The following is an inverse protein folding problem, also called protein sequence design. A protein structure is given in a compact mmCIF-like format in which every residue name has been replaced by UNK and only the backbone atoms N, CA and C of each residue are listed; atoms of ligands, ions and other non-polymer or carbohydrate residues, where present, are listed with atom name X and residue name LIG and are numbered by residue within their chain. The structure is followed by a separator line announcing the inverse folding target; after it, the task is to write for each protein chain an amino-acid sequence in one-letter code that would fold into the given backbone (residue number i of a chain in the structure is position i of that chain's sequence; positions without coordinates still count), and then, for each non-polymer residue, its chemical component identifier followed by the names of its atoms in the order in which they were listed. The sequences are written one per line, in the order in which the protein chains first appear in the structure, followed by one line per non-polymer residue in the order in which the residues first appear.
data_IF_608170262959
#
_entry.id   IF_608170262959
#
_cell.length_a   1.000
_cell.length_b   1.000
_cell.length_c   1.000
_cell.angle_alpha   90.00
_cell.angle_beta   90.00
_cell.angle_gamma   90.00
#
_symmetry.space_group_name_H-M   'P 1'
#
loop_
_entity.id
_entity.type
_entity.pdbx_description
1 polymer ?
#
# COMPACT_ATOMS: atom_id res chain seq x y z
N UNK A 1 -20.17 2.85 -9.16
CA UNK A 1 -19.38 1.58 -8.73
C UNK A 1 -18.61 1.95 -7.67
N UNK A 2 -18.65 2.10 -6.19
CA UNK A 2 -18.05 1.91 -5.47
C UNK A 2 -17.30 2.97 -5.47
N UNK A 3 -17.59 4.44 -5.59
CA UNK A 3 -16.89 5.86 -5.79
C UNK A 3 -16.11 6.15 -4.55
N UNK A 4 -16.94 5.96 -4.04
CA UNK A 4 -17.05 6.54 -2.64
C UNK A 4 -15.48 6.09 -1.68
N UNK A 5 -15.86 4.83 -1.70
CA UNK A 5 -14.44 4.25 -1.07
C UNK A 5 -12.91 4.50 -1.40
N UNK A 6 -13.29 4.75 -2.50
CA UNK A 6 -11.92 4.77 -3.88
C UNK A 6 -12.04 6.33 -3.53
N UNK A 7 -12.39 7.37 -3.58
CA UNK A 7 -12.20 8.65 -3.10
C UNK A 7 -11.70 8.68 -1.51
N UNK A 8 -12.48 8.15 -0.69
CA UNK A 8 -11.74 8.17 0.60
C UNK A 8 -10.00 7.32 1.15
N UNK A 9 -10.21 6.40 0.68
CA UNK A 9 -8.60 5.70 -0.15
C UNK A 9 -7.73 6.93 -0.78
N UNK A 10 -8.20 7.58 -1.55
CA UNK A 10 -7.17 8.55 -2.16
C UNK A 10 -6.96 9.73 -1.50
N UNK A 11 -8.34 9.98 -0.47
CA UNK A 11 -8.11 11.13 0.04
C UNK A 11 -6.75 11.07 1.58
N UNK A 12 -7.04 9.49 1.87
CA UNK A 12 -6.03 9.23 3.05
C UNK A 12 -4.47 8.88 2.60
N UNK A 13 -4.38 8.68 1.22
CA UNK A 13 -3.32 8.45 0.40
C UNK A 13 -2.60 9.71 0.57
N UNK A 14 -3.29 10.75 0.22
CA UNK A 14 -2.86 12.34 0.18
C UNK A 14 -2.61 13.36 1.24
N UNK A 15 -3.02 12.34 2.88
CA UNK A 15 -2.62 13.00 3.94
C UNK A 15 -1.24 13.24 4.24
N UNK A 16 -0.80 14.07 4.98
CA UNK A 16 0.69 13.88 5.71
C UNK A 16 0.66 12.77 6.39
N UNK A 17 1.90 12.04 6.95
CA UNK A 17 2.04 11.10 8.15
C UNK A 17 1.00 11.36 9.42
N UNK A 18 1.33 12.99 9.99
CA UNK A 18 1.11 12.64 11.12
C UNK A 18 -0.58 13.17 11.28
N UNK A 19 -1.29 13.05 10.09
CA UNK A 19 -2.68 13.29 9.98
C UNK A 19 -3.16 11.75 9.86
N UNK A 20 -2.57 11.36 9.26
CA UNK A 20 -2.90 9.81 8.73
C UNK A 20 -3.31 9.02 10.31
N UNK A 21 -2.65 9.37 11.16
CA UNK A 21 -3.37 8.43 12.15
C UNK A 21 -4.61 9.09 13.28
N UNK A 22 -4.84 10.25 12.92
CA UNK A 22 -6.44 10.86 13.41
C UNK A 22 -7.26 10.50 12.50
N UNK A 23 -6.71 10.67 11.06
CA UNK A 23 -8.08 9.93 10.19
C UNK A 23 -8.00 8.72 10.27
N UNK A 24 -7.31 7.58 10.53
CA UNK A 24 -7.77 6.38 11.14
C UNK A 24 -8.25 6.37 12.18
N UNK A 25 -8.33 6.71 13.47
CA UNK A 25 -9.24 7.21 14.37
C UNK A 25 -10.82 7.35 14.42
N UNK A 26 -10.73 8.68 13.39
CA UNK A 26 -12.11 9.14 12.78
C UNK A 26 -12.88 8.22 11.75
N UNK A 27 -12.21 7.01 10.99
CA UNK A 27 -12.93 6.35 10.58
C UNK A 27 -13.24 4.52 12.05
N UNK A 28 -12.20 4.59 12.60
CA UNK A 28 -12.74 3.45 13.63
C UNK A 28 -14.03 4.09 14.65
N UNK A 29 -13.75 5.60 15.06
CA UNK A 29 -15.24 6.04 15.04
C UNK A 29 -16.53 5.96 14.46
N UNK A 30 -16.05 5.93 13.24
CA UNK A 30 -17.17 5.82 11.97
C UNK A 30 -17.47 4.81 11.94
N UNK A 31 -17.19 3.36 12.15
CA UNK A 31 -17.30 2.60 11.92
C UNK A 31 -17.13 1.84 10.94
N UNK A 32 -15.70 2.99 10.32
CA UNK A 32 -15.72 2.31 8.49
C UNK A 32 -14.20 1.57 8.44
N UNK A 33 -14.44 0.02 8.22
CA UNK A 33 -13.54 -0.73 7.82
C UNK A 33 -12.53 -0.66 7.08
N UNK A 34 -10.95 -0.07 7.09
CA UNK A 34 -10.05 0.34 6.52
C UNK A 34 -9.43 -0.88 5.97
N UNK A 35 -9.48 -1.87 6.27
CA UNK A 35 -9.11 -2.82 5.42
C UNK A 35 -9.69 -3.20 4.41
N UNK A 36 -11.10 -2.89 4.32
CA UNK A 36 -11.88 -2.62 2.73
C UNK A 36 -12.01 -1.58 2.14
N UNK A 37 -11.16 -0.98 2.48
CA UNK A 37 -10.74 -0.07 1.19
C UNK A 37 -9.72 -0.26 0.17
N UNK A 38 -10.41 -0.06 -0.88
CA UNK A 38 -9.29 -0.40 -2.25
C UNK A 38 -7.70 0.35 -2.22
N UNK A 39 -6.56 -0.42 -2.45
CA UNK A 39 -5.27 0.43 -2.61
C UNK A 39 -5.33 0.97 -3.78
N UNK A 40 -4.69 2.08 -3.23
CA UNK A 40 -4.91 3.67 -3.98
C UNK A 40 -3.54 4.16 -3.85
N UNK A 41 -3.07 4.81 -5.60
CA UNK A 41 -1.94 5.03 -6.01
C UNK A 41 -1.40 6.44 -5.14
N UNK A 42 -0.11 6.07 -4.18
CA UNK A 42 0.32 7.29 -3.09
C UNK A 42 0.48 8.68 -3.78
N UNK A 43 0.20 9.32 -3.23
CA UNK A 43 0.37 10.96 -4.04
C UNK A 43 1.09 11.74 -3.39
N UNK A 44 1.82 11.49 -1.73
CA UNK A 44 2.80 11.59 -1.41
C UNK A 44 3.80 12.41 -1.84
N UNK A 45 4.23 13.82 -2.37
CA UNK A 45 5.19 14.37 -3.07
C UNK A 45 6.86 13.68 -3.05
N UNK A 46 6.81 13.01 -1.75
CA UNK A 46 7.85 12.21 -1.42
C UNK A 46 7.93 10.35 -1.99
N UNK A 47 7.41 10.22 -2.65
CA UNK A 47 7.27 9.01 -3.28
C UNK A 47 8.71 8.48 -4.32
N UNK A 48 9.60 9.44 -4.31
CA UNK A 48 10.80 8.97 -5.51
C UNK A 48 11.93 8.17 -4.38
N UNK A 49 11.85 8.35 -2.95
CA UNK A 49 12.52 7.80 -2.22
C UNK A 49 12.54 6.55 -1.35
N UNK A 50 11.55 5.69 -1.63
CA UNK A 50 10.58 4.75 -0.97
C UNK A 50 11.71 3.73 -0.63
N UNK A 51 12.61 3.51 0.54
CA UNK A 51 13.32 1.83 0.17
C UNK A 51 12.40 1.18 0.47
N UNK A 52 13.04 -0.13 -0.47
CA UNK A 52 12.20 -1.53 -0.76
C UNK A 52 12.23 -2.21 1.02
N UNK A 53 11.01 -2.64 1.43
CA UNK A 53 10.56 -3.05 2.13
C UNK A 53 11.50 -4.75 2.74
N UNK A 54 11.49 -5.31 3.37
CA UNK A 54 12.37 -6.50 3.64
C UNK A 54 12.08 -7.05 2.77
N UNK A 55 10.90 -8.07 2.39
CA UNK A 55 9.94 -8.77 1.68
C UNK A 55 10.42 -8.54 0.28
N UNK A 56 10.98 -7.40 -0.13
CA UNK A 56 11.15 -6.50 -1.35
C UNK A 56 12.35 -7.12 -1.85
N UNK A 57 13.14 -6.47 -0.68
CA UNK A 57 14.75 -6.51 -0.77
C UNK A 57 15.16 -8.26 -0.96
N UNK A 58 14.44 -9.53 -0.27
CA UNK A 58 14.77 -10.62 -0.01
C UNK A 58 14.41 -10.95 -1.83
N UNK A 59 13.29 -10.52 -2.05
CA UNK A 59 12.92 -11.32 -3.60
C UNK A 59 13.89 -10.77 -4.31
N UNK A 60 14.44 -9.57 -4.87
CA UNK A 60 15.74 -8.80 -5.75
C UNK A 60 16.91 -9.90 -5.31
N UNK A 61 17.16 -9.91 -3.99
CA UNK A 61 18.21 -10.92 -3.46
C UNK A 61 17.97 -12.08 -3.85
N UNK A 62 16.89 -12.75 -4.33
CA UNK A 62 16.73 -14.06 -4.42
C UNK A 62 16.48 -13.85 -6.26
N UNK A 63 15.79 -12.83 -6.93
CA UNK A 63 15.96 -12.81 -7.96
C UNK A 63 17.46 -12.54 -9.12
N UNK A 64 18.67 -11.77 -8.12
CA UNK A 64 19.79 -11.98 -8.77
C UNK A 64 20.24 -13.48 -8.98
N UNK A 65 19.83 -14.06 -7.78
CA UNK A 65 20.64 -15.40 -8.47
C UNK A 65 20.03 -16.34 -9.26
N UNK A 66 18.63 -16.07 -9.72
CA UNK A 66 18.28 -16.92 -10.53
C UNK A 66 16.71 -16.56 -11.01
N UNK A 67 17.48 -15.20 -12.40
CA UNK A 67 16.94 -14.73 -12.76
C UNK A 67 15.66 -15.46 -13.64
N UNK A 68 15.57 -16.38 -14.33
CA UNK A 68 14.93 -17.34 -15.02
C UNK A 68 14.04 -18.37 -14.34
N UNK A 69 13.92 -18.08 -12.97
CA UNK A 69 13.02 -19.19 -12.23
C UNK A 69 11.77 -18.46 -12.17
N UNK A 70 10.81 -19.38 -12.73
CA UNK A 70 9.21 -19.27 -12.65
C UNK A 70 8.84 -19.32 -11.01
N UNK A 71 9.05 -19.27 -10.26
CA UNK A 71 9.06 -19.20 -9.07
C UNK A 71 8.46 -17.59 -8.43
N UNK A 72 9.43 -16.73 -9.08
CA UNK A 72 8.40 -15.01 -8.84
C UNK A 72 7.21 -14.66 -9.40
N UNK A 73 6.89 -15.54 -10.29
CA UNK A 73 5.69 -15.19 -10.86
C UNK A 73 4.16 -16.44 -10.59
N UNK A 74 4.53 -17.46 -9.37
CA UNK A 74 3.69 -18.30 -9.19
C UNK A 74 2.65 -17.89 -8.15
N UNK A 75 1.51 -17.76 -8.57
CA UNK A 75 0.27 -17.56 -7.49
C UNK A 75 0.51 -18.01 -6.20
N UNK A 76 0.77 -17.39 -5.22
CA UNK A 76 0.38 -18.24 -3.88
C UNK A 76 -0.37 -19.61 -3.83
N UNK A 77 -0.38 -20.65 -3.93
CA UNK A 77 -1.09 -21.79 -3.51
C UNK A 77 -1.79 -21.69 -2.27
#
# INVERSE_FOLDING_TARGET
MNDKKYNLAKRFASLPKEKQKDFLLALENKSIDFTRLPIVKSTAEHVDNIPLSYAQTGLWLTWQLNPESAAYNMSGV
#
